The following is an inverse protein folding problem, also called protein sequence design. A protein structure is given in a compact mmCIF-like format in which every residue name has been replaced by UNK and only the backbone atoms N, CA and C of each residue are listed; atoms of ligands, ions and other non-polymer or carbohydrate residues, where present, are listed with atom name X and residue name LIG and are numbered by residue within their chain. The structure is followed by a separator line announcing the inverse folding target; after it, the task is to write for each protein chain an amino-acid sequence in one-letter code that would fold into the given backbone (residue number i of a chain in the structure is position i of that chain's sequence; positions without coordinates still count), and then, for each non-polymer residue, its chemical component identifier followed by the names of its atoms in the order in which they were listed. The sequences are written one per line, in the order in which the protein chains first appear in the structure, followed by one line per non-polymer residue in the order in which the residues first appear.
data_IF_985087676637
#
_entry.id   IF_985087676637
#
_cell.length_a   1.000
_cell.length_b   1.000
_cell.length_c   1.000
_cell.angle_alpha   90.00
_cell.angle_beta   90.00
_cell.angle_gamma   90.00
#
_symmetry.space_group_name_H-M   'P 1'
#
loop_
_entity.id
_entity.type
_entity.pdbx_description
1 polymer ?
#
# COMPACT_ATOMS: atom_id res chain seq x y z
N UNK A 1 27.31 -32.65 17.78
CA UNK A 1 27.55 -31.52 16.72
C UNK A 1 26.08 -30.75 16.62
N UNK A 2 25.68 -29.93 17.76
CA UNK A 2 24.86 -28.81 17.95
C UNK A 2 24.45 -28.63 16.08
N UNK A 3 22.64 -28.69 15.95
CA UNK A 3 22.32 -28.68 14.88
C UNK A 3 21.81 -27.33 14.96
N UNK A 4 21.64 -25.99 14.71
CA UNK A 4 21.50 -24.93 15.01
C UNK A 4 20.09 -24.70 14.04
N UNK A 5 19.02 -25.04 15.00
CA UNK A 5 17.84 -24.83 14.47
C UNK A 5 17.21 -23.39 14.31
N UNK A 6 17.49 -22.61 13.21
CA UNK A 6 17.77 -21.41 13.10
C UNK A 6 16.00 -21.32 11.88
N UNK A 7 14.49 -22.02 12.73
CA UNK A 7 13.96 -21.69 12.67
C UNK A 7 13.39 -20.56 12.52
N UNK A 8 13.89 -19.29 11.58
CA UNK A 8 13.20 -17.95 11.73
C UNK A 8 12.54 -17.94 10.40
N UNK A 9 11.72 -18.90 10.56
CA UNK A 9 10.68 -18.96 8.92
C UNK A 9 8.99 -18.32 9.43
N UNK A 10 9.32 -17.18 10.46
CA UNK A 10 8.61 -16.44 10.89
C UNK A 10 7.76 -16.10 9.58
N UNK A 11 6.73 -16.19 9.11
CA UNK A 11 5.84 -15.60 8.34
C UNK A 11 5.67 -14.14 8.56
N UNK A 12 6.09 -13.42 7.30
CA UNK A 12 5.54 -12.12 7.64
C UNK A 12 4.42 -11.43 7.98
N UNK A 13 4.54 -11.32 9.18
CA UNK A 13 2.68 -10.83 9.76
C UNK A 13 2.09 -9.56 9.28
N UNK A 14 1.43 -9.35 8.23
CA UNK A 14 1.14 -8.42 7.28
C UNK A 14 -0.01 -7.72 8.36
N UNK A 15 0.54 -6.15 8.54
CA UNK A 15 -0.12 -5.84 9.46
C UNK A 15 -1.11 -4.97 8.90
N UNK A 16 -2.59 -5.85 9.09
CA UNK A 16 -3.53 -4.90 7.92
C UNK A 16 -4.15 -4.22 9.18
N UNK A 17 -3.37 -2.79 8.13
CA UNK A 17 -4.56 -1.37 8.80
C UNK A 17 -6.05 -1.44 8.53
N UNK A 18 -6.64 -1.85 8.81
CA UNK A 18 -8.43 -1.56 8.54
C UNK A 18 -8.84 -0.07 8.18
N UNK A 19 -9.55 -0.53 7.48
CA UNK A 19 -10.37 0.74 7.08
C UNK A 19 -10.07 1.73 5.51
N UNK A 20 -8.59 0.92 4.96
CA UNK A 20 -8.25 1.38 3.81
C UNK A 20 -8.85 1.12 2.57
N UNK A 21 -9.13 1.50 1.36
CA UNK A 21 -9.95 1.00 0.45
C UNK A 21 -9.01 2.12 -1.15
N UNK A 22 -8.86 1.13 -2.18
CA UNK A 22 -8.42 1.94 -2.97
C UNK A 22 -9.94 2.08 -4.00
N UNK A 23 -10.54 3.27 -4.98
CA UNK A 23 -11.76 2.76 -5.72
C UNK A 23 -11.21 3.94 -7.20
N UNK A 24 -11.53 3.56 -7.82
CA UNK A 24 -11.48 4.44 -9.17
C UNK A 24 -12.50 5.26 -9.44
N UNK A 25 -13.87 5.06 -9.15
CA UNK A 25 -15.00 5.26 -9.44
C UNK A 25 -16.30 5.06 -7.49
N UNK A 26 -16.89 6.14 -7.74
CA UNK A 26 -18.05 6.08 -6.33
C UNK A 26 -18.35 4.38 -6.49
N UNK A 27 -17.88 3.46 -6.02
CA UNK A 27 -18.62 2.33 -5.86
C UNK A 27 -17.74 1.09 -6.43
N UNK A 28 -16.87 1.61 -6.81
CA UNK A 28 -15.93 0.62 -7.91
C UNK A 28 -14.48 0.59 -7.06
N UNK A 29 -14.07 -0.51 -6.18
CA UNK A 29 -12.99 -0.90 -5.87
C UNK A 29 -12.38 -1.74 -6.44
N UNK A 30 -11.14 -1.16 -6.34
CA UNK A 30 -9.56 -1.80 -7.18
C UNK A 30 -8.83 -2.07 -6.03
N UNK A 31 -7.90 -3.21 -6.56
CA UNK A 31 -7.23 -3.56 -6.29
C UNK A 31 -5.81 -2.38 -6.05
N UNK A 32 -4.78 -2.17 -5.47
CA UNK A 32 -3.72 -1.64 -5.27
C UNK A 32 -2.12 -2.02 -6.31
N UNK A 33 -2.38 -3.07 -6.96
CA UNK A 33 -1.74 -3.40 -8.07
C UNK A 33 -2.36 -3.02 -9.04
N UNK A 34 -3.40 -2.77 -9.50
CA UNK A 34 -4.45 -1.89 -10.96
C UNK A 34 -3.14 -0.49 -10.60
N UNK A 35 -2.38 -0.05 -9.74
CA UNK A 35 -1.78 1.49 -9.43
C UNK A 35 -0.17 1.04 -10.05
N UNK A 36 0.80 1.17 -11.01
CA UNK A 36 2.09 1.45 -11.46
C UNK A 36 2.89 1.30 -10.28
N UNK A 37 3.57 -0.11 -10.16
CA UNK A 37 5.09 0.01 -9.03
C UNK A 37 6.17 0.93 -9.44
N UNK A 38 6.54 1.77 -8.27
CA UNK A 38 7.10 2.74 -8.16
C UNK A 38 8.61 2.32 -7.51
N UNK A 39 9.49 1.53 -7.89
CA UNK A 39 10.71 1.33 -7.03
C UNK A 39 12.13 2.36 -7.47
N UNK A 40 12.18 3.11 -8.25
CA UNK A 40 13.34 4.43 -8.62
C UNK A 40 12.54 5.71 -9.31
N UNK A 41 13.00 6.93 -7.85
CA UNK A 41 12.68 8.26 -8.53
C UNK A 41 12.08 8.49 -9.63
N UNK A 42 13.22 8.10 -11.13
CA UNK A 42 12.91 7.97 -11.92
C UNK A 42 12.06 7.54 -12.49
N UNK A 43 11.28 6.78 -12.23
CA UNK A 43 10.07 6.31 -13.12
C UNK A 43 9.09 6.92 -13.25
N UNK A 44 8.70 7.05 -14.54
CA UNK A 44 7.64 7.92 -15.18
C UNK A 44 6.14 7.54 -14.70
N UNK A 45 5.74 7.40 -13.19
CA UNK A 45 4.11 6.82 -13.54
C UNK A 45 3.43 7.85 -13.91
N UNK A 46 2.20 7.63 -14.50
CA UNK A 46 0.96 8.34 -14.88
C UNK A 46 -0.43 7.61 -14.02
N UNK A 47 -0.66 8.92 -13.43
CA UNK A 47 -1.75 8.52 -12.47
C UNK A 47 -3.07 8.03 -13.02
N UNK A 48 -4.01 6.77 -12.69
CA UNK A 48 -4.63 6.01 -12.70
C UNK A 48 -5.97 6.34 -12.66
N UNK A 49 -6.00 7.48 -12.07
CA UNK A 49 -7.49 7.98 -11.03
C UNK A 49 -8.08 7.11 -10.42
N UNK A 50 -6.74 6.87 -9.38
CA UNK A 50 -7.43 5.83 -8.46
C UNK A 50 -7.31 6.63 -7.06
N UNK A 51 -8.24 6.34 -6.27
CA UNK A 51 -8.35 7.26 -4.72
C UNK A 51 -8.27 6.24 -3.44
N UNK A 52 -7.44 6.57 -3.19
CA UNK A 52 -6.99 5.94 -1.36
C UNK A 52 -7.94 6.75 -0.62
N UNK A 53 -9.21 5.83 -0.48
CA UNK A 53 -10.19 6.00 1.13
C UNK A 53 -10.18 5.24 2.25
N UNK A 54 -10.18 5.83 3.19
CA UNK A 54 -10.64 5.80 4.65
C UNK A 54 -11.80 6.44 5.31
N UNK A 55 -12.60 4.87 5.83
CA UNK A 55 -13.45 5.59 7.09
C UNK A 55 -13.06 5.66 8.30
N UNK A 56 -13.84 6.46 8.78
CA UNK A 56 -13.63 6.43 10.60
C UNK A 56 -14.80 5.27 10.74
N UNK A 57 -14.67 5.15 11.85
CA UNK A 57 -15.79 4.55 13.01
C UNK A 57 -17.11 5.22 13.09
N UNK A 58 -17.21 6.43 12.41
CA UNK A 58 -18.54 7.09 12.26
C UNK A 58 -18.99 7.02 10.98
N UNK A 59 -18.29 6.61 9.79
CA UNK A 59 -18.94 6.30 8.06
C UNK A 59 -18.33 7.78 7.36
N UNK A 60 -17.77 8.95 8.63
CA UNK A 60 -17.21 9.79 7.99
C UNK A 60 -15.65 9.27 6.77
N UNK A 61 -15.92 9.60 5.77
CA UNK A 61 -14.28 9.65 4.50
C UNK A 61 -13.40 10.51 5.79
N UNK A 62 -12.47 9.90 6.20
CA UNK A 62 -11.08 10.42 6.80
C UNK A 62 -10.14 10.41 5.90
N UNK A 63 -10.10 10.00 4.96
CA UNK A 63 -8.75 10.00 3.95
C UNK A 63 -9.71 9.60 2.56
N UNK A 64 -9.40 10.53 1.53
CA UNK A 64 -9.84 10.85 0.55
C UNK A 64 -8.67 11.49 -0.69
N UNK A 65 -7.43 10.89 -1.18
CA UNK A 65 -6.52 11.27 -1.98
C UNK A 65 -6.06 10.55 -2.68
N UNK A 66 -6.11 10.83 -4.07
CA UNK A 66 -5.87 10.42 -4.96
C UNK A 66 -4.14 9.84 -5.14
N UNK A 67 -4.17 8.88 -5.65
CA UNK A 67 -3.08 7.90 -5.39
C UNK A 67 -2.58 7.62 -7.17
N UNK A 68 -1.42 7.78 -7.07
CA UNK A 68 -0.61 7.20 -8.67
C UNK A 68 0.41 6.36 -8.93
N UNK A 69 0.93 5.61 -7.85
CA UNK A 69 1.65 5.19 -7.91
C UNK A 69 1.63 3.91 -6.31
N UNK A 70 2.35 2.81 -5.99
CA UNK A 70 2.50 2.05 -5.20
C UNK A 70 4.20 1.67 -4.92
N UNK A 71 4.80 1.25 -3.99
CA UNK A 71 5.82 0.62 -4.10
C UNK A 71 5.72 -0.29 -2.85
N UNK A 72 7.07 -0.77 -2.57
CA UNK A 72 7.05 -2.14 -1.50
C UNK A 72 8.56 -1.94 -1.01
N UNK A 73 8.60 -1.80 0.37
CA UNK A 73 10.29 -1.90 1.01
C UNK A 73 10.05 -3.44 1.54
N UNK A 74 10.68 -4.25 1.10
CA UNK A 74 11.40 -6.10 1.51
C UNK A 74 12.69 -4.96 3.03
N UNK A 75 12.40 -5.27 4.22
CA UNK A 75 12.78 -4.92 5.04
C UNK A 75 12.87 -6.46 5.55
N UNK A 76 13.85 -6.95 6.40
CA UNK A 76 13.89 -8.32 6.76
C UNK A 76 13.04 -8.66 7.75
N UNK A 77 11.76 -7.73 8.18
CA UNK A 77 11.27 -8.21 9.31
C UNK A 77 9.94 -8.18 8.71
N UNK A 78 9.56 -7.22 7.81
CA UNK A 78 8.36 -6.81 6.92
C UNK A 78 8.15 -6.01 6.17
N UNK A 79 7.25 -6.43 4.88
CA UNK A 79 7.07 -5.90 4.11
C UNK A 79 5.87 -4.75 4.11
N UNK A 80 6.53 -3.71 3.54
CA UNK A 80 6.12 -2.20 4.06
C UNK A 80 5.73 -1.65 2.29
N UNK A 81 4.10 -1.76 2.86
CA UNK A 81 3.68 -0.95 1.16
C UNK A 81 3.32 0.45 1.24
N UNK A 82 3.53 1.14 0.49
CA UNK A 82 3.22 2.42 0.45
C UNK A 82 2.69 3.02 -1.15
N UNK A 83 1.93 4.22 -1.13
CA UNK A 83 1.27 4.29 -2.01
C UNK A 83 1.54 6.00 -2.24
N UNK A 84 2.10 6.31 -3.63
CA UNK A 84 2.01 7.73 -3.76
C UNK A 84 0.89 8.54 -4.14
N UNK A 85 1.01 9.71 -3.35
CA UNK A 85 -0.39 10.62 -3.67
C UNK A 85 0.13 11.53 -4.79
N UNK A 86 -0.83 11.24 -5.46
CA UNK A 86 -0.82 12.79 -6.97
C UNK A 86 -0.45 13.74 -6.25
N UNK A 87 -0.04 14.13 -5.49
CA UNK A 87 0.45 14.94 -3.92
C UNK A 87 2.11 15.68 -4.49
N UNK A 88 2.25 14.14 -4.38
CA UNK A 88 3.96 13.60 -4.62
C UNK A 88 4.16 13.28 -3.09
N UNK A 89 3.65 13.05 -2.09
CA UNK A 89 4.10 12.16 -1.03
C UNK A 89 3.96 11.12 -1.03
N UNK A 90 4.81 10.13 0.06
CA UNK A 90 4.32 8.75 0.34
C UNK A 90 3.04 8.62 1.37
N UNK A 91 2.23 7.86 1.59
CA UNK A 91 1.59 7.33 2.48
C UNK A 91 1.49 6.08 2.79
#
# INVERSE_FOLDING_TARGET
MTIFDDDDDAEPQLKVVDNYYFEKAKDEFVCFSTLPLKFDENDKVSGKGIYLRRYSADGAPAVYKQVVAWTVALNREQPKISVLSSEGYWI
#
